data_IF_461411461974
#
_entry.id   IF_461411461974
#
_cell.length_a   1.000
_cell.length_b   1.000
_cell.length_c   1.000
_cell.angle_alpha   90.00
_cell.angle_beta   90.00
_cell.angle_gamma   90.00
#
_symmetry.space_group_name_H-M   'P 1'
#
loop_
_entity.id
_entity.type
_entity.pdbx_description
1 polymer ?
#
# COMPACT_ATOMS: atom_id res chain seq x y z
N UNK A 1 -34.89 24.88 17.76
CA UNK A 1 -34.92 23.93 18.71
C UNK A 1 -34.47 23.42 19.19
N UNK A 2 -34.38 23.53 21.06
CA UNK A 2 -33.43 22.71 21.41
C UNK A 2 -34.28 21.10 22.68
N UNK A 3 -33.73 20.24 22.06
CA UNK A 3 -34.43 19.22 22.86
C UNK A 3 -33.36 18.56 23.92
N UNK A 4 -33.94 18.60 25.28
CA UNK A 4 -33.48 18.44 26.46
C UNK A 4 -33.16 16.77 26.97
N UNK A 5 -31.98 16.33 27.24
CA UNK A 5 -31.70 15.79 28.49
C UNK A 5 -32.48 14.44 28.77
N UNK A 6 -31.27 13.56 29.84
CA UNK A 6 -31.44 12.46 30.62
C UNK A 6 -31.95 10.65 29.72
N UNK A 7 -30.36 9.87 29.96
CA UNK A 7 -29.48 9.93 31.17
C UNK A 7 -30.62 8.82 32.47
N UNK A 8 -30.71 7.55 32.03
CA UNK A 8 -31.05 6.45 33.30
C UNK A 8 -30.08 4.98 32.01
N UNK A 9 -30.45 3.66 32.91
CA UNK A 9 -29.57 3.26 33.82
C UNK A 9 -28.93 2.67 34.20
N UNK A 10 -27.72 1.94 34.52
CA UNK A 10 -26.71 1.07 34.60
C UNK A 10 -27.88 -0.48 34.65
N UNK A 11 -27.05 -1.17 34.05
CA UNK A 11 -27.00 -2.79 34.20
C UNK A 11 -26.28 -3.98 33.71
N UNK A 12 -25.41 -4.51 34.34
CA UNK A 12 -24.53 -5.56 34.30
C UNK A 12 -25.58 -7.34 33.68
N UNK A 13 -24.44 -7.91 32.82
CA UNK A 13 -24.94 -9.36 33.05
C UNK A 13 -23.61 -9.80 32.19
N UNK A 14 -22.77 -9.57 33.86
CA UNK A 14 -21.82 -11.08 33.69
C UNK A 14 -22.10 -12.29 33.11
N UNK A 15 -21.90 -12.86 31.66
CA UNK A 15 -22.09 -14.01 31.15
C UNK A 15 -20.33 -14.76 31.74
N UNK A 16 -20.27 -15.33 33.48
CA UNK A 16 -18.65 -16.17 33.57
C UNK A 16 -19.25 -17.27 32.37
N UNK A 17 -18.97 -17.56 31.32
CA UNK A 17 -18.85 -19.25 31.09
C UNK A 17 -17.63 -19.26 30.62
N UNK A 18 -16.71 -20.05 31.57
CA UNK A 18 -15.70 -20.88 31.10
C UNK A 18 -15.77 -21.58 30.25
N UNK A 19 -14.51 -21.27 28.84
CA UNK A 19 -13.86 -22.04 28.00
C UNK A 19 -12.96 -22.75 28.55
N UNK A 20 -12.71 -24.13 29.28
CA UNK A 20 -11.83 -24.90 29.77
C UNK A 20 -11.10 -25.31 28.65
N UNK A 21 -9.71 -25.09 28.89
CA UNK A 21 -8.58 -24.79 28.31
C UNK A 21 -8.31 -26.67 27.31
N UNK A 22 -7.88 -26.35 26.16
CA UNK A 22 -7.15 -27.10 25.43
C UNK A 22 -6.20 -26.78 24.66
N UNK A 23 -4.84 -26.77 25.24
CA UNK A 23 -3.64 -26.45 24.08
C UNK A 23 -3.36 -27.13 23.07
N UNK A 24 -3.47 -26.84 21.83
CA UNK A 24 -3.10 -27.82 21.00
C UNK A 24 -2.47 -26.75 20.26
N UNK A 25 -0.97 -27.11 20.19
CA UNK A 25 0.26 -26.35 19.72
C UNK A 25 0.51 -26.61 18.12
N UNK A 26 -0.32 -25.90 17.47
CA UNK A 26 -0.45 -25.73 15.92
C UNK A 26 0.60 -24.05 15.92
N UNK A 27 1.83 -24.28 15.58
CA UNK A 27 2.65 -23.39 15.25
C UNK A 27 2.40 -22.72 14.20
N UNK A 28 1.02 -21.25 14.23
CA UNK A 28 1.16 -20.51 13.30
C UNK A 28 2.41 -19.25 13.33
N UNK A 29 3.65 -20.41 12.34
CA UNK A 29 3.94 -19.41 11.39
C UNK A 29 3.53 -18.01 10.90
N UNK A 30 3.48 -17.04 11.50
CA UNK A 30 3.00 -15.78 10.51
C UNK A 30 3.16 -15.70 9.22
N UNK A 31 2.28 -16.75 8.77
CA UNK A 31 1.80 -16.11 7.14
C UNK A 31 2.37 -14.74 6.57
N UNK A 32 3.14 -14.21 7.06
CA UNK A 32 3.09 -13.01 6.11
C UNK A 32 2.76 -13.39 5.08
N UNK A 33 1.70 -13.14 4.30
CA UNK A 33 1.06 -13.77 2.99
C UNK A 33 2.13 -12.49 1.86
N UNK A 34 2.98 -13.00 1.71
CA UNK A 34 3.85 -12.22 0.34
C UNK A 34 2.93 -11.96 -0.76
N UNK A 35 2.34 -11.04 -0.45
CA UNK A 35 1.20 -10.84 -1.85
C UNK A 35 2.04 -10.43 -2.95
N UNK A 36 2.14 -11.46 -3.66
CA UNK A 36 2.73 -11.46 -5.34
C UNK A 36 2.39 -10.17 -5.84
N UNK A 37 3.79 -9.57 -5.75
CA UNK A 37 3.54 -7.91 -6.39
C UNK A 37 3.80 -8.31 -7.93
N UNK A 38 2.79 -8.12 -9.08
CA UNK A 38 2.56 -8.81 -10.22
C UNK A 38 3.27 -7.49 -10.72
N UNK A 39 4.38 -7.82 -11.48
CA UNK A 39 5.16 -6.74 -12.06
C UNK A 39 4.25 -6.47 -13.43
N UNK A 40 3.88 -5.33 -13.62
CA UNK A 40 3.16 -5.07 -14.90
C UNK A 40 3.35 -3.40 -15.08
N UNK A 41 3.59 -2.92 -15.65
CA UNK A 41 3.63 -1.42 -15.87
C UNK A 41 2.70 -0.85 -15.91
N UNK A 42 1.14 -1.30 -16.29
CA UNK A 42 0.20 -0.96 -16.69
C UNK A 42 -0.56 -0.67 -15.17
N UNK A 43 -0.11 -1.32 -14.30
CA UNK A 43 -0.45 -1.28 -12.77
C UNK A 43 -0.20 0.51 -12.07
N UNK A 44 0.88 1.04 -13.18
CA UNK A 44 1.25 2.59 -13.25
C UNK A 44 0.85 3.49 -14.18
N UNK A 45 -0.66 3.02 -14.37
CA UNK A 45 -1.57 3.91 -15.21
C UNK A 45 -2.19 4.99 -14.65
N UNK A 46 -2.49 5.16 -13.37
CA UNK A 46 -2.82 6.11 -12.53
C UNK A 46 -1.52 7.31 -12.70
N UNK A 47 -0.27 6.84 -12.75
CA UNK A 47 0.61 8.18 -12.81
C UNK A 47 0.69 8.90 -14.12
N UNK A 48 0.27 8.30 -15.28
CA UNK A 48 0.87 8.59 -17.05
C UNK A 48 0.44 10.28 -16.52
N UNK A 49 -0.85 10.55 -16.15
CA UNK A 49 -1.37 12.48 -15.99
C UNK A 49 -0.06 13.29 -15.50
N UNK A 50 0.43 12.58 -14.25
CA UNK A 50 1.18 13.02 -13.33
C UNK A 50 2.78 13.13 -14.46
N UNK A 51 3.01 12.43 -14.80
CA UNK A 51 4.57 12.14 -15.49
C UNK A 51 4.30 13.03 -16.49
N UNK A 52 3.37 13.00 -17.31
CA UNK A 52 3.23 13.88 -18.88
C UNK A 52 2.64 15.38 -18.47
N UNK A 53 2.24 15.78 -16.99
CA UNK A 53 2.00 17.39 -17.37
C UNK A 53 2.41 17.83 -15.99
N UNK A 54 3.20 17.25 -15.14
CA UNK A 54 4.19 17.46 -13.70
C UNK A 54 3.12 18.09 -12.93
N UNK A 55 2.00 17.37 -12.72
CA UNK A 55 1.00 17.76 -12.00
C UNK A 55 1.23 16.73 -11.05
N UNK A 56 0.91 17.29 -9.70
CA UNK A 56 1.09 16.49 -8.26
C UNK A 56 0.24 15.24 -8.32
N UNK A 57 0.71 14.04 -8.42
CA UNK A 57 0.28 12.42 -8.35
C UNK A 57 -1.02 12.25 -7.63
N UNK A 58 -1.78 11.17 -7.30
CA UNK A 58 -2.67 11.04 -7.17
C UNK A 58 -2.34 10.17 -6.27
N UNK A 59 -3.18 10.05 -5.06
CA UNK A 59 -3.39 8.95 -3.78
C UNK A 59 -3.13 7.22 -4.52
N UNK A 60 -3.79 7.00 -5.35
CA UNK A 60 -3.61 5.50 -5.97
C UNK A 60 -2.54 5.73 -6.97
N UNK A 61 -1.97 6.67 -7.94
CA UNK A 61 -0.86 6.70 -8.48
C UNK A 61 0.70 6.57 -7.12
N UNK A 62 0.61 6.84 -6.39
CA UNK A 62 1.66 6.61 -5.44
C UNK A 62 0.76 5.45 -4.13
N UNK A 63 0.30 4.82 -4.60
CA UNK A 63 0.23 3.48 -3.95
C UNK A 63 0.65 2.52 -5.07
N UNK A 64 0.75 2.73 -6.04
CA UNK A 64 0.91 1.73 -7.13
C UNK A 64 2.28 1.53 -7.32
N UNK A 65 2.76 3.02 -7.27
CA UNK A 65 4.32 2.68 -7.30
C UNK A 65 4.97 2.59 -6.08
N UNK A 66 4.77 2.56 -4.81
CA UNK A 66 4.94 1.96 -3.71
C UNK A 66 5.15 0.26 -3.87
N UNK A 67 3.90 -0.11 -4.28
CA UNK A 67 3.23 -1.10 -4.55
C UNK A 67 4.24 -1.90 -5.43
N UNK A 68 4.75 -0.95 -6.69
CA UNK A 68 5.21 -2.09 -7.69
C UNK A 68 7.29 -1.81 -7.04
N UNK A 69 7.23 -1.40 -6.07
CA UNK A 69 8.55 -1.18 -5.49
C UNK A 69 9.54 -2.10 -6.13
N UNK A 70 9.48 -3.50 -5.62
CA UNK A 70 10.07 -4.69 -6.04
C UNK A 70 10.35 -4.88 -7.69
N UNK A 71 9.58 -4.45 -8.62
CA UNK A 71 9.15 -4.21 -10.09
C UNK A 71 10.23 -3.30 -10.78
N UNK A 72 10.72 -2.33 -10.37
CA UNK A 72 11.22 -0.84 -10.46
C UNK A 72 12.94 -1.42 -11.44
N UNK A 73 13.33 -1.96 -10.53
CA UNK A 73 14.71 -2.27 -11.15
C UNK A 73 14.63 -3.52 -12.36
N UNK A 74 13.57 -4.24 -12.83
CA UNK A 74 13.40 -4.64 -13.87
C UNK A 74 12.97 -4.00 -14.82
N UNK A 75 12.09 -2.80 -14.74
CA UNK A 75 11.61 -1.79 -15.26
C UNK A 75 12.33 -1.39 -16.04
N UNK A 76 13.73 -0.68 -15.37
CA UNK A 76 14.92 -0.32 -15.32
C UNK A 76 16.17 -0.92 -16.44
N UNK A 77 16.10 -1.92 -15.95
CA UNK A 77 16.42 -3.16 -17.07
C UNK A 77 15.91 -3.30 -18.42
N UNK A 78 15.02 -2.90 -18.67
CA UNK A 78 13.86 -3.22 -20.16
C UNK A 78 13.98 -2.33 -20.77
N UNK A 79 15.15 -1.75 -21.80
CA UNK A 79 15.31 -0.93 -22.84
C UNK A 79 13.93 -0.48 -22.93
N UNK A 80 12.77 -1.12 -23.54
CA UNK A 80 11.37 -0.23 -23.78
C UNK A 80 10.90 0.46 -22.73
N UNK A 81 10.86 0.29 -21.16
CA UNK A 81 10.33 0.54 -20.23
C UNK A 81 11.26 1.82 -19.50
N UNK A 82 12.46 1.53 -19.76
CA UNK A 82 13.98 2.18 -18.62
C UNK A 82 13.41 3.77 -19.21
N UNK A 83 13.20 4.46 -20.81
CA UNK A 83 12.79 5.81 -20.96
C UNK A 83 12.19 6.41 -20.40
N UNK A 84 10.44 5.54 -20.29
CA UNK A 84 9.86 6.27 -18.97
C UNK A 84 10.12 6.32 -17.57
N UNK A 85 10.24 4.91 -17.12
CA UNK A 85 10.82 5.04 -15.33
C UNK A 85 11.97 5.49 -14.77
N UNK A 86 12.59 5.87 -16.38
CA UNK A 86 14.09 6.41 -15.88
C UNK A 86 13.61 8.46 -15.95
N UNK A 87 12.49 8.83 -16.75
CA UNK A 87 12.91 10.09 -16.86
C UNK A 87 12.66 10.99 -15.70
N UNK A 88 12.58 12.14 -16.28
CA UNK A 88 13.13 13.83 -14.72
C UNK A 88 11.23 13.52 -14.17
N UNK A 89 10.39 13.66 -15.07
CA UNK A 89 8.88 13.47 -14.47
C UNK A 89 8.74 12.25 -14.00
N UNK A 90 9.05 10.79 -14.26
CA UNK A 90 9.02 9.80 -13.43
C UNK A 90 9.51 9.53 -12.28
N UNK A 91 10.80 10.24 -11.97
CA UNK A 91 11.58 10.60 -11.37
C UNK A 91 11.16 11.66 -10.50
N UNK A 92 10.81 12.31 -10.56
CA UNK A 92 10.06 13.66 -9.85
C UNK A 92 8.49 12.86 -8.74
N UNK A 93 8.06 12.07 -9.54
CA UNK A 93 6.87 11.59 -9.02
C UNK A 93 6.95 10.85 -8.08
N UNK A 94 8.14 9.81 -8.46
CA UNK A 94 8.50 8.34 -7.05
C UNK A 94 9.09 9.33 -6.33
N UNK A 95 10.27 10.50 -6.43
CA UNK A 95 10.25 11.27 -5.25
C UNK A 95 9.23 11.78 -4.63
N UNK A 96 7.83 12.35 -4.84
CA UNK A 96 7.21 12.56 -4.28
C UNK A 96 6.02 12.00 -2.97
N UNK A 97 6.22 10.48 -3.99
CA UNK A 97 4.98 9.23 -3.42
C UNK A 97 6.23 8.69 -2.51
N UNK A 98 7.71 9.08 -2.10
CA UNK A 98 8.36 8.55 -1.19
C UNK A 98 9.23 6.82 -1.72
N UNK A 99 8.94 6.94 -2.92
CA UNK A 99 10.08 5.79 -3.69
C UNK A 99 11.29 6.00 -4.34
N UNK A 100 11.78 5.98 -4.11
CA UNK A 100 13.75 6.11 -4.07
C UNK A 100 13.68 5.21 -5.62
N UNK A 101 14.12 5.87 -6.66
CA UNK A 101 13.92 5.24 -7.90
C UNK A 101 15.34 4.58 -8.38
N UNK A 102 16.38 5.17 -7.01
CA UNK A 102 18.26 5.11 -7.58
C UNK A 102 18.74 5.09 -5.94
N UNK A 103 19.69 3.96 -5.56
CA UNK A 103 21.05 3.77 -6.54
C UNK A 103 21.09 2.82 -6.55
N UNK A 104 20.03 1.99 -6.82
CA UNK A 104 20.85 0.27 -6.39
C UNK A 104 20.00 -0.96 -6.96
N UNK A 105 20.04 -0.91 -7.86
CA UNK A 105 19.55 -2.04 -8.96
C UNK A 105 20.89 -2.93 -9.08
N UNK A 106 21.05 -3.80 -8.69
CA UNK A 106 22.58 -4.67 -8.53
C UNK A 106 21.86 -5.74 -9.36
#
# INVERSE_FOLDING_TARGET
MRMKKNMRDTSIHDHDDDHDGGSFDDGQASRVANAVVICSPVEMDPCKEAIATTASPSSICCRMVREQRPCLCGYLNDPNLRPTINSPNARRVASICGVELFPTCY
#
